data_IF_723502138953
#
_entry.id   IF_723502138953
#
_cell.length_a   1.000
_cell.length_b   1.000
_cell.length_c   1.000
_cell.angle_alpha   90.00
_cell.angle_beta   90.00
_cell.angle_gamma   90.00
#
_symmetry.space_group_name_H-M   'P 1'
#
loop_
_entity.id
_entity.type
_entity.pdbx_description
1 polymer ?
#
# COMPACT_ATOMS: atom_id res chain seq x y z
N UNK A 1 -77.01 -21.50 -5.85
CA UNK A 1 -75.92 -21.79 -6.35
C UNK A 1 -74.57 -20.76 -6.24
N UNK A 2 -73.40 -20.93 -5.42
CA UNK A 2 -72.63 -22.12 -4.87
C UNK A 2 -71.42 -21.28 -5.30
N UNK A 3 -70.51 -21.29 -4.64
CA UNK A 3 -68.81 -21.02 -4.47
C UNK A 3 -68.78 -19.72 -3.92
N UNK A 4 -68.22 -19.01 -2.39
CA UNK A 4 -66.84 -20.15 -1.79
C UNK A 4 -66.06 -19.28 -2.13
N UNK A 5 -64.85 -18.17 -1.43
CA UNK A 5 -63.99 -18.21 -0.91
C UNK A 5 -63.50 -17.49 -0.01
N UNK A 6 -63.82 -17.82 1.37
CA UNK A 6 -62.49 -18.02 2.61
C UNK A 6 -62.44 -16.23 2.84
N UNK A 7 -62.70 -15.84 4.15
CA UNK A 7 -61.90 -15.02 4.55
C UNK A 7 -61.68 -15.22 6.40
N UNK A 8 -60.44 -15.61 6.25
CA UNK A 8 -60.17 -16.38 7.76
C UNK A 8 -60.12 -15.10 8.97
N UNK A 9 -60.79 -15.71 10.13
CA UNK A 9 -60.59 -14.92 11.21
C UNK A 9 -59.57 -15.43 12.01
N UNK A 10 -58.65 -14.62 12.35
CA UNK A 10 -58.04 -15.25 13.68
C UNK A 10 -58.23 -14.11 14.61
N UNK A 11 -58.35 -14.26 15.81
CA UNK A 11 -58.41 -13.82 17.21
C UNK A 11 -57.08 -13.22 17.60
N UNK A 12 -57.31 -11.66 18.17
CA UNK A 12 -56.10 -11.50 19.15
C UNK A 12 -55.96 -12.20 19.74
N UNK A 13 -55.30 -13.11 20.21
CA UNK A 13 -54.70 -13.70 21.65
C UNK A 13 -53.70 -13.06 22.19
N UNK A 14 -53.77 -12.41 23.50
CA UNK A 14 -52.75 -11.25 23.93
C UNK A 14 -51.60 -12.20 23.93
N UNK A 15 -50.51 -12.29 23.66
CA UNK A 15 -49.51 -13.25 24.60
C UNK A 15 -48.65 -12.62 26.03
N UNK A 16 -48.71 -12.74 26.78
CA UNK A 16 -47.50 -12.14 28.32
C UNK A 16 -47.09 -13.30 28.01
N UNK A 17 -45.66 -12.55 27.61
CA UNK A 17 -44.31 -13.34 27.64
C UNK A 17 -43.75 -12.93 29.33
N UNK A 18 -43.81 -14.27 30.29
CA UNK A 18 -42.96 -14.00 31.23
C UNK A 18 -41.76 -13.87 31.20
N UNK A 19 -40.74 -12.96 31.38
CA UNK A 19 -39.46 -12.98 31.67
C UNK A 19 -39.03 -14.15 32.78
N UNK A 20 -38.63 -14.43 32.33
CA UNK A 20 -38.21 -15.84 33.22
C UNK A 20 -36.53 -15.74 33.07
N UNK A 21 -36.13 -14.62 34.42
CA UNK A 21 -34.54 -14.43 34.78
C UNK A 21 -33.53 -16.46 35.16
N UNK A 22 -33.06 -16.57 34.47
CA UNK A 22 -32.33 -17.49 34.11
C UNK A 22 -30.86 -17.08 35.29
N UNK A 23 -31.46 -16.74 36.31
CA UNK A 23 -30.17 -16.85 37.43
C UNK A 23 -29.24 -18.29 37.15
N UNK A 24 -28.09 -18.37 35.90
CA UNK A 24 -27.36 -19.26 36.41
C UNK A 24 -26.80 -19.36 37.27
N UNK A 25 -27.12 -19.69 38.22
CA UNK A 25 -25.80 -20.17 39.30
C UNK A 25 -24.37 -20.45 38.87
N UNK A 26 -23.64 -19.42 38.69
CA UNK A 26 -22.02 -19.31 38.29
C UNK A 26 -21.40 -20.20 39.95
N UNK A 27 -21.50 -21.91 38.77
CA UNK A 27 -20.18 -22.55 39.76
C UNK A 27 -18.99 -21.55 40.06
N UNK A 28 -18.39 -21.65 41.42
CA UNK A 28 -17.21 -21.11 41.54
C UNK A 28 -16.27 -22.17 41.29
N UNK A 29 -16.51 -21.96 39.97
CA UNK A 29 -14.65 -21.81 38.59
C UNK A 29 -14.30 -21.06 39.40
N UNK A 30 -12.74 -20.98 40.12
CA UNK A 30 -11.79 -20.27 41.02
C UNK A 30 -10.81 -19.51 39.70
N UNK A 31 -11.43 -18.65 39.40
CA UNK A 31 -10.81 -17.63 38.48
C UNK A 31 -9.65 -17.35 39.46
N UNK A 32 -8.48 -17.59 39.87
CA UNK A 32 -7.63 -16.82 40.89
C UNK A 32 -7.78 -15.49 40.73
N UNK A 33 -8.23 -14.64 40.82
CA UNK A 33 -8.33 -13.26 41.70
C UNK A 33 -7.10 -12.89 42.55
N UNK A 34 -5.75 -13.18 42.12
CA UNK A 34 -4.66 -12.87 42.74
C UNK A 34 -3.65 -12.44 41.70
N UNK A 35 -3.48 -11.19 42.42
CA UNK A 35 -1.86 -10.33 41.58
C UNK A 35 -0.77 -11.33 41.76
N UNK A 36 -0.34 -12.08 42.90
CA UNK A 36 0.55 -12.70 43.36
C UNK A 36 0.77 -14.30 42.67
N UNK A 37 -0.35 -14.70 42.16
CA UNK A 37 0.11 -16.03 41.33
C UNK A 37 0.34 -15.63 39.77
N UNK A 38 -0.30 -14.33 39.09
CA UNK A 38 0.01 -13.90 37.86
C UNK A 38 0.30 -13.28 37.94
N UNK A 39 1.44 -12.31 37.64
CA UNK A 39 1.87 -10.53 36.67
C UNK A 39 0.79 -10.06 35.96
N UNK A 40 0.12 -8.21 36.39
CA UNK A 40 0.31 -7.98 35.77
C UNK A 40 0.98 -7.14 34.54
N UNK A 41 0.84 -7.60 33.57
CA UNK A 41 1.93 -7.24 32.63
C UNK A 41 2.46 -5.56 32.44
N UNK A 42 1.63 -5.02 32.00
CA UNK A 42 1.16 -3.74 31.81
C UNK A 42 0.45 -2.66 32.24
N UNK A 43 0.23 -3.10 33.81
CA UNK A 43 -0.52 -2.14 34.66
C UNK A 43 -0.06 -2.72 36.19
N UNK A 44 -0.26 -1.88 36.78
CA UNK A 44 -0.60 -1.77 38.46
C UNK A 44 -1.86 -3.19 39.25
N UNK A 45 -1.09 -3.70 40.23
CA UNK A 45 -1.94 -4.58 40.77
C UNK A 45 -2.85 -3.38 41.95
N UNK A 46 -4.07 -3.34 41.75
CA UNK A 46 -4.87 -2.68 42.90
C UNK A 46 -5.63 -3.30 43.29
N UNK A 47 -6.41 -3.53 44.76
CA UNK A 47 -7.13 -4.46 45.56
C UNK A 47 -7.45 -5.94 44.34
N UNK A 48 -6.49 -6.46 44.56
CA UNK A 48 -6.35 -7.87 43.75
C UNK A 48 -6.84 -7.88 42.26
N UNK A 49 -6.99 -7.29 41.36
CA UNK A 49 -6.90 -6.61 40.20
C UNK A 49 -5.85 -6.15 39.63
N UNK A 50 -5.59 -6.32 38.49
CA UNK A 50 -4.55 -5.39 37.41
C UNK A 50 -5.62 -3.95 37.21
N UNK A 51 -5.38 -2.96 37.35
CA UNK A 51 -5.33 -2.02 36.35
C UNK A 51 -4.35 -1.39 35.45
N UNK A 52 -4.35 -1.60 34.39
CA UNK A 52 -4.08 -1.38 33.19
C UNK A 52 -3.65 -0.07 33.38
N UNK A 53 -2.28 0.30 32.52
CA UNK A 53 -1.54 1.43 31.64
C UNK A 53 -2.74 1.98 30.79
N UNK A 54 -2.51 3.32 30.38
CA UNK A 54 -2.95 3.73 28.89
C UNK A 54 -2.84 2.70 27.94
N UNK A 55 -3.86 2.21 26.98
CA UNK A 55 -3.47 1.99 25.68
C UNK A 55 -3.09 0.25 25.84
N UNK A 56 -2.96 -0.55 27.01
CA UNK A 56 -3.27 -1.53 27.57
C UNK A 56 -4.98 -1.97 28.17
N UNK A 57 -4.85 -3.37 27.65
CA UNK A 57 -6.02 -4.20 28.49
C UNK A 57 -6.17 -5.52 28.27
N UNK A 58 -7.33 -6.34 29.08
CA UNK A 58 -7.12 -7.54 29.05
C UNK A 58 -7.18 -7.78 30.57
N UNK A 59 -7.39 -8.92 31.31
CA UNK A 59 -7.37 -9.24 33.08
C UNK A 59 -5.99 -8.94 33.43
N UNK A 60 -5.40 -9.23 32.57
CA UNK A 60 -3.39 -8.99 33.34
C UNK A 60 -3.15 -8.13 32.37
N UNK A 61 -3.50 -7.04 31.91
CA UNK A 61 -2.77 -5.92 31.03
C UNK A 61 -2.17 -6.74 30.09
N UNK A 62 -2.60 -7.87 29.33
CA UNK A 62 -1.52 -8.50 28.45
C UNK A 62 -1.71 -8.45 27.01
N UNK A 63 -2.84 -7.26 26.39
CA UNK A 63 -3.06 -7.52 25.10
C UNK A 63 -2.73 -5.44 25.14
N UNK A 64 -2.21 -5.05 24.00
CA UNK A 64 -2.91 -3.68 23.26
C UNK A 64 -4.26 -3.53 23.51
N UNK A 65 -4.37 -2.31 23.58
CA UNK A 65 -5.87 -1.86 23.39
C UNK A 65 -6.23 -0.04 23.11
N UNK A 66 -6.64 0.38 22.18
CA UNK A 66 -6.91 1.59 22.06
C UNK A 66 -5.37 2.36 21.61
N UNK A 67 -5.20 3.33 22.26
CA UNK A 67 -3.72 4.64 21.51
C UNK A 67 -2.48 4.36 23.21
N UNK A 68 -1.68 3.76 22.15
CA UNK A 68 -0.40 4.39 23.23
C UNK A 68 0.13 5.58 22.57
N UNK A 69 0.81 6.34 23.74
CA UNK A 69 2.01 7.31 23.32
C UNK A 69 3.05 7.05 24.14
N UNK A 70 3.95 7.03 23.26
CA UNK A 70 5.63 7.49 23.23
C UNK A 70 5.69 8.48 23.54
N UNK A 71 6.33 8.70 24.65
CA UNK A 71 6.87 10.33 24.72
C UNK A 71 8.51 10.40 25.27
N UNK A 72 9.15 9.23 25.76
CA UNK A 72 10.59 8.91 26.28
C UNK A 72 10.87 7.73 25.55
N UNK A 73 12.47 6.97 25.66
CA UNK A 73 13.04 6.01 24.72
C UNK A 73 12.50 4.76 25.64
N UNK A 74 10.93 4.46 25.02
CA UNK A 74 10.91 3.14 25.29
C UNK A 74 11.72 2.06 24.18
N UNK A 75 12.51 1.43 24.09
CA UNK A 75 13.01 0.48 23.87
C UNK A 75 12.07 -0.58 22.45
N UNK A 76 11.47 -0.75 23.10
CA UNK A 76 10.38 -1.63 22.90
C UNK A 76 8.64 -1.44 22.53
N UNK A 77 8.53 -2.06 21.35
CA UNK A 77 7.18 -1.60 20.93
C UNK A 77 6.25 -2.50 20.74
N UNK A 78 5.33 -3.65 21.45
CA UNK A 78 4.80 -4.55 21.40
C UNK A 78 3.29 -4.37 21.60
N UNK A 79 2.39 -5.66 20.62
CA UNK A 79 1.16 -6.10 21.44
C UNK A 79 0.60 -6.91 22.53
N UNK A 80 2.24 -7.22 23.09
CA UNK A 80 1.82 -7.70 24.18
C UNK A 80 2.79 -9.07 24.50
N UNK A 81 3.05 -9.91 25.59
CA UNK A 81 3.47 -10.82 25.93
C UNK A 81 3.07 -12.04 25.23
N UNK A 82 1.86 -12.16 24.37
CA UNK A 82 1.43 -13.66 24.15
C UNK A 82 0.93 -13.49 22.72
N UNK A 83 0.61 -14.52 22.17
CA UNK A 83 -0.02 -13.68 20.97
C UNK A 83 -1.19 -12.68 21.06
N UNK A 84 -1.48 -11.69 19.93
CA UNK A 84 -2.25 -10.75 19.84
C UNK A 84 -3.73 -11.87 19.58
N UNK A 85 -4.31 -10.40 20.12
CA UNK A 85 -5.61 -10.66 20.65
C UNK A 85 -6.32 -10.75 18.88
N UNK A 86 -7.51 -11.28 18.68
CA UNK A 86 -8.38 -11.05 17.29
C UNK A 86 -9.26 -9.75 17.23
N UNK A 87 -9.73 -8.94 16.69
CA UNK A 87 -9.99 -7.98 16.44
C UNK A 87 -9.52 -6.78 17.05
N UNK A 88 -7.73 -6.86 17.35
CA UNK A 88 -7.45 -5.66 17.74
C UNK A 88 -7.17 -4.27 16.70
N UNK A 89 -7.05 -3.44 17.38
CA UNK A 89 -6.88 -1.82 16.82
C UNK A 89 -5.90 -1.49 17.59
N UNK A 90 -4.80 -1.43 17.39
CA UNK A 90 -3.97 -0.90 18.35
C UNK A 90 -3.15 0.02 17.79
N UNK A 91 -2.88 1.60 18.49
CA UNK A 91 -1.88 2.73 17.89
C UNK A 91 -0.89 3.04 18.61
N UNK A 92 0.19 3.61 18.44
CA UNK A 92 1.25 4.03 18.88
C UNK A 92 1.88 5.34 18.39
N UNK A 93 1.94 5.68 19.14
CA UNK A 93 2.36 7.40 18.37
C UNK A 93 3.73 7.45 19.39
N UNK A 94 5.00 7.72 18.45
CA UNK A 94 6.11 8.07 18.95
C UNK A 94 6.26 9.54 18.40
N UNK A 95 6.57 10.38 19.78
CA UNK A 95 7.08 11.67 19.51
C UNK A 95 7.90 12.14 21.00
N UNK A 96 8.70 12.87 20.34
CA UNK A 96 9.64 13.37 21.44
C UNK A 96 9.58 14.65 20.97
N UNK A 97 9.24 15.78 21.81
CA UNK A 97 9.16 17.35 21.68
C UNK A 97 10.67 17.70 21.88
N UNK A 98 11.44 17.08 22.54
CA UNK A 98 12.75 17.63 22.60
C UNK A 98 14.01 16.53 21.87
N UNK A 99 13.57 15.63 21.11
CA UNK A 99 14.70 15.14 20.08
C UNK A 99 14.32 15.71 18.74
N UNK A 100 15.21 15.95 18.03
CA UNK A 100 14.91 16.30 16.52
C UNK A 100 16.19 15.47 16.05
N UNK A 101 15.68 15.49 14.70
CA UNK A 101 15.91 14.78 13.33
C UNK A 101 15.01 13.23 12.95
N UNK A 102 15.49 12.87 12.04
CA UNK A 102 14.97 11.17 11.75
C UNK A 102 14.61 10.30 12.76
N UNK A 103 13.80 9.42 12.69
CA UNK A 103 13.49 8.58 13.35
C UNK A 103 13.67 6.77 12.68
N UNK A 104 14.12 5.68 13.45
CA UNK A 104 14.42 4.66 12.46
C UNK A 104 14.02 3.92 13.74
N UNK A 105 12.73 3.19 13.03
CA UNK A 105 12.25 1.88 13.21
C UNK A 105 12.67 0.96 12.65
N UNK A 106 12.84 -0.25 13.34
CA UNK A 106 13.54 -1.64 13.39
C UNK A 106 12.29 -2.56 13.75
N UNK A 107 11.95 -3.32 12.80
CA UNK A 107 10.95 -4.61 13.46
C UNK A 107 12.24 -5.82 13.26
N UNK A 108 11.62 -6.03 14.88
CA UNK A 108 12.91 -7.16 15.28
C UNK A 108 12.33 -8.31 14.84
N UNK A 109 10.95 -8.43 15.34
CA UNK A 109 10.71 -9.61 14.58
C UNK A 109 8.84 -9.02 14.12
N UNK A 110 8.13 -9.83 13.23
CA UNK A 110 6.52 -9.61 13.83
C UNK A 110 6.32 -11.00 12.56
N UNK A 111 5.33 -11.23 13.01
CA UNK A 111 4.51 -12.72 12.27
C UNK A 111 3.16 -12.44 12.90
N UNK A 112 2.32 -12.25 11.94
CA UNK A 112 0.93 -12.26 11.33
C UNK A 112 -0.06 -13.02 10.54
N UNK A 113 -0.81 -13.07 10.53
CA UNK A 113 -1.72 -13.96 9.46
C UNK A 113 -1.37 -13.12 8.02
N UNK A 114 -0.77 -14.03 7.00
CA UNK A 114 -0.43 -13.13 5.95
C UNK A 114 -1.77 -12.63 5.53
N UNK A 115 -1.64 -11.70 4.60
CA UNK A 115 -3.00 -10.32 3.69
C UNK A 115 -4.06 -10.46 4.70
N UNK A 116 -4.25 -10.43 6.26
CA UNK A 116 -5.41 -10.06 6.70
C UNK A 116 -4.89 -8.88 7.68
N UNK A 117 -3.88 -9.60 9.05
CA UNK A 117 -3.21 -9.14 9.82
C UNK A 117 -2.25 -7.96 9.30
N UNK A 118 -2.54 -6.61 9.79
CA UNK A 118 -1.15 -5.69 9.15
C UNK A 118 -1.02 -4.69 10.26
N UNK A 119 0.43 -4.29 10.20
CA UNK A 119 1.19 -3.46 10.77
C UNK A 119 1.81 -2.34 9.85
N UNK A 120 0.71 -0.99 9.93
CA UNK A 120 0.81 0.19 9.16
C UNK A 120 1.65 0.96 10.12
N UNK A 121 2.80 1.85 9.09
CA UNK A 121 3.79 2.59 9.67
C UNK A 121 3.75 3.93 8.85
N UNK A 122 3.79 5.02 9.74
CA UNK A 122 3.03 6.54 9.04
C UNK A 122 4.36 7.51 9.35
N UNK A 123 4.30 8.57 8.77
CA UNK A 123 5.65 9.52 8.95
C UNK A 123 4.58 10.94 9.35
N UNK A 124 4.42 10.79 10.95
CA UNK A 124 3.49 11.91 11.29
C UNK A 124 2.57 11.12 12.31
N UNK A 125 2.15 11.73 13.57
CA UNK A 125 1.15 11.03 14.20
C UNK A 125 -0.34 10.98 14.25
N UNK A 126 -0.63 10.65 12.75
CA UNK A 126 -2.13 10.43 12.79
C UNK A 126 -2.38 9.44 11.08
N UNK A 127 -3.25 9.29 11.01
CA UNK A 127 -4.03 8.01 10.24
C UNK A 127 -3.65 9.08 8.92
N UNK A 128 -3.88 10.32 8.82
CA UNK A 128 -3.71 11.00 7.57
C UNK A 128 -2.22 11.20 7.17
N UNK A 129 -1.33 11.22 8.01
CA UNK A 129 0.08 11.37 7.50
C UNK A 129 0.75 10.01 6.41
N UNK A 130 2.03 10.70 6.09
CA UNK A 130 2.40 9.95 4.92
C UNK A 130 2.15 8.10 5.22
N UNK A 131 1.89 7.56 4.97
CA UNK A 131 1.63 5.76 4.96
C UNK A 131 3.38 5.90 4.38
N UNK A 132 4.43 4.88 5.56
CA UNK A 132 5.41 4.62 4.77
C UNK A 132 5.29 2.97 4.47
N UNK A 133 4.81 2.69 5.17
CA UNK A 133 4.33 0.67 4.40
C UNK A 133 3.71 0.20 5.52
N UNK A 134 3.03 -0.76 5.33
CA UNK A 134 2.02 -1.87 5.51
C UNK A 134 3.06 -2.92 5.17
N UNK A 135 3.09 -4.33 6.38
CA UNK A 135 3.44 -5.16 6.47
C UNK A 135 2.87 -6.41 7.14
N UNK A 136 2.37 -7.32 6.91
CA UNK A 136 1.89 -8.72 7.10
C UNK A 136 2.74 -9.48 7.16
N UNK A 137 2.13 -11.10 7.44
CA UNK A 137 2.95 -12.26 7.51
C UNK A 137 4.02 -12.39 8.35
N UNK A 138 5.49 -12.91 8.03
CA UNK A 138 6.90 -12.99 8.96
C UNK A 138 7.94 -12.16 8.34
N UNK A 139 8.48 -11.30 9.56
CA UNK A 139 9.04 -10.46 8.53
C UNK A 139 10.27 -9.75 9.98
N UNK A 140 11.59 -9.81 9.51
CA UNK A 140 12.62 -9.87 10.74
C UNK A 140 13.48 -8.98 10.39
N UNK A 141 14.32 -7.94 10.83
CA UNK A 141 15.47 -7.11 10.81
C UNK A 141 15.00 -6.04 9.66
N UNK A 142 13.69 -5.55 9.44
CA UNK A 142 13.22 -4.63 8.29
C UNK A 142 13.90 -2.99 9.26
N UNK A 143 14.51 -1.80 8.32
CA UNK A 143 14.50 -0.78 9.28
C UNK A 143 13.38 0.29 8.27
N UNK A 144 12.69 1.07 8.82
CA UNK A 144 12.25 2.18 8.51
C UNK A 144 12.56 3.27 9.10
N UNK A 145 13.39 4.37 7.70
CA UNK A 145 13.36 5.83 8.33
C UNK A 145 12.25 6.97 8.54
N UNK A 146 11.65 7.67 9.52
CA UNK A 146 11.54 8.43 9.53
C UNK A 146 11.09 9.77 9.66
N UNK A 147 10.79 10.55 8.48
CA UNK A 147 11.65 11.58 8.08
C UNK A 147 10.93 12.90 9.11
N UNK A 148 9.99 13.05 9.48
CA UNK A 148 9.12 13.83 10.58
C UNK A 148 9.96 13.85 11.68
N UNK A 149 10.21 12.90 12.24
CA UNK A 149 10.86 12.32 13.54
C UNK A 149 9.82 11.77 14.37
N UNK A 150 8.48 11.90 13.82
CA UNK A 150 7.47 11.34 14.80
C UNK A 150 6.89 10.31 13.77
N UNK A 151 6.09 9.22 14.50
CA UNK A 151 5.37 8.16 13.94
C UNK A 151 3.89 7.63 14.77
N UNK A 152 3.35 6.86 14.11
CA UNK A 152 1.78 6.74 14.20
C UNK A 152 2.39 5.05 13.67
N UNK A 153 2.63 4.15 14.46
CA UNK A 153 2.07 2.82 14.24
C UNK A 153 0.94 2.14 14.20
N UNK A 154 0.26 1.29 13.29
CA UNK A 154 -1.09 1.24 13.59
C UNK A 154 -0.76 -0.22 13.26
N UNK A 155 -1.84 -0.83 14.60
CA UNK A 155 -1.92 -2.56 14.73
C UNK A 155 -3.09 -3.03 14.04
N UNK A 156 -3.44 -4.02 13.14
CA UNK A 156 -4.80 -4.32 12.84
C UNK A 156 -4.88 -5.79 12.81
N UNK A 157 -5.67 -6.66 13.24
CA UNK A 157 -6.24 -7.54 13.50
C UNK A 157 -7.62 -7.86 13.28
N UNK A 158 -8.07 -8.89 12.18
CA UNK A 158 -9.10 -9.71 11.72
C UNK A 158 -9.70 -10.52 12.88
N UNK A 159 -10.73 -11.30 12.86
CA UNK A 159 -12.14 -12.06 13.48
C UNK A 159 -11.06 -13.46 13.79
N UNK A 160 -10.00 -14.27 13.19
CA UNK A 160 -9.50 -14.93 13.11
C UNK A 160 -7.77 -14.93 13.19
N UNK A 161 -7.05 -16.24 13.15
CA UNK A 161 -5.52 -16.82 13.86
C UNK A 161 -4.62 -15.62 14.47
N UNK A 162 -4.54 -16.14 15.29
CA UNK A 162 -3.99 -15.16 16.45
C UNK A 162 -2.55 -16.23 16.10
N UNK A 163 -1.38 -15.04 15.99
CA UNK A 163 0.11 -15.34 15.93
C UNK A 163 1.10 -14.69 16.96
N UNK A 164 2.26 -14.59 16.83
CA UNK A 164 2.77 -14.07 18.41
C UNK A 164 3.25 -12.21 17.91
N UNK A 165 2.55 -11.69 17.05
CA UNK A 165 2.59 -10.59 17.40
C UNK A 165 4.00 -9.93 16.13
N UNK A 166 4.31 -8.22 17.16
CA UNK A 166 5.41 -7.97 16.72
C UNK A 166 6.46 -7.38 18.14
N UNK A 167 7.76 -7.10 17.43
CA UNK A 167 8.55 -6.45 18.90
C UNK A 167 9.35 -5.61 17.72
N UNK A 168 9.22 -3.85 17.92
CA UNK A 168 9.86 -3.13 17.12
C UNK A 168 10.30 -2.11 18.36
N UNK A 169 12.05 -1.72 17.51
CA UNK A 169 12.88 -0.81 18.59
C UNK A 169 12.67 0.25 17.87
N UNK A 170 13.39 1.52 18.06
CA UNK A 170 13.14 2.89 17.85
C UNK A 170 14.08 3.87 18.76
N UNK A 171 14.78 4.49 17.61
CA UNK A 171 15.90 5.31 18.18
C UNK A 171 15.90 6.86 17.08
N UNK A 172 16.04 7.94 17.35
CA UNK A 172 16.48 8.73 17.20
C UNK A 172 17.57 9.44 16.68
N UNK A 173 17.85 10.18 15.02
CA UNK A 173 18.86 10.19 15.06
C UNK A 173 20.41 9.04 13.99
N UNK A 174 19.71 7.93 14.55
CA UNK A 174 20.04 6.41 13.77
C UNK A 174 20.19 6.54 12.83
N UNK A 175 20.91 5.86 11.82
CA UNK A 175 21.34 5.99 10.73
C UNK A 175 20.55 3.99 10.18
N UNK A 176 20.25 3.73 9.32
CA UNK A 176 19.94 2.40 8.39
C UNK A 176 20.97 1.62 8.51
N UNK A 177 21.37 0.78 8.85
CA UNK A 177 22.55 -0.17 8.84
C UNK A 177 23.49 0.31 9.11
N UNK A 178 23.68 1.51 9.59
CA UNK A 178 24.76 2.27 9.74
C UNK A 178 25.57 2.88 8.35
N UNK A 179 24.26 2.94 7.62
CA UNK A 179 24.78 3.70 5.86
C UNK A 179 26.07 2.51 5.65
N UNK A 180 25.75 1.66 5.87
CA UNK A 180 26.42 -0.04 5.70
C UNK A 180 27.94 0.06 5.77
N UNK A 181 28.59 1.39 6.35
CA UNK A 181 29.76 1.85 6.40
C UNK A 181 30.81 2.95 5.13
N UNK A 182 29.62 2.42 4.61
CA UNK A 182 29.81 3.48 2.84
C UNK A 182 29.32 5.13 2.65
N UNK A 183 29.11 5.53 3.92
CA UNK A 183 28.29 7.06 4.42
C UNK A 183 28.65 6.93 5.71
N UNK A 184 28.58 8.80 5.65
CA UNK A 184 28.72 9.43 7.22
C UNK A 184 27.27 9.44 7.52
N UNK A 185 26.76 9.41 8.49
CA UNK A 185 25.63 9.37 9.26
C UNK A 185 25.83 10.66 9.45
N UNK A 186 24.19 11.87 9.45
CA UNK A 186 23.94 13.00 9.86
C UNK A 186 22.84 12.64 10.34
N UNK A 187 22.03 12.85 11.59
CA UNK A 187 20.67 13.04 12.06
C UNK A 187 19.83 11.95 11.70
N UNK A 188 20.14 10.78 11.37
CA UNK A 188 19.83 9.22 10.87
C UNK A 188 19.42 9.42 9.47
N UNK A 189 20.04 10.47 8.20
CA UNK A 189 20.39 10.25 7.02
C UNK A 189 21.71 10.03 6.67
N UNK A 190 21.83 8.99 5.42
CA UNK A 190 23.34 8.63 5.05
C UNK A 190 23.56 9.45 3.93
N UNK A 191 24.80 10.30 4.00
CA UNK A 191 25.48 10.96 3.27
C UNK A 191 26.52 9.86 2.59
N UNK A 192 26.03 9.45 1.66
CA UNK A 192 26.88 7.97 1.16
C UNK A 192 28.50 8.92 0.20
N UNK A 193 29.54 8.29 0.56
CA UNK A 193 30.93 8.45 -0.47
C UNK A 193 30.89 8.30 -1.59
N UNK A 194 31.82 8.79 -2.19
CA UNK A 194 31.79 8.50 -3.60
C UNK A 194 31.53 7.23 -4.22
N UNK A 195 31.20 6.97 -4.91
CA UNK A 195 30.64 5.52 -5.39
C UNK A 195 29.68 4.99 -4.95
N UNK A 196 28.76 5.62 -4.14
CA UNK A 196 27.98 4.85 -2.94
C UNK A 196 26.86 5.47 -3.59
N UNK A 197 25.48 4.73 -3.68
CA UNK A 197 24.14 5.24 -3.53
C UNK A 197 22.80 4.63 -2.77
N UNK A 198 22.12 5.18 -2.62
CA UNK A 198 20.07 4.22 -1.94
C UNK A 198 20.90 4.96 -0.45
N UNK A 199 19.50 4.77 0.17
CA UNK A 199 19.09 5.01 1.56
C UNK A 199 19.64 4.76 3.12
N UNK A 200 20.90 3.76 2.83
CA UNK A 200 21.89 3.50 3.66
C UNK A 200 23.14 3.12 2.71
N UNK A 201 23.27 3.58 1.49
CA UNK A 201 24.79 3.46 1.14
C UNK A 201 25.19 2.09 0.47
N UNK A 202 24.08 1.15 0.18
CA UNK A 202 24.56 -0.09 -0.11
C UNK A 202 24.91 -0.25 -1.89
N UNK A 203 24.49 0.25 -2.62
CA UNK A 203 24.18 0.06 -3.72
C UNK A 203 25.79 1.21 -4.42
N UNK A 204 26.83 -0.38 -4.96
CA UNK A 204 27.62 0.90 -5.71
C UNK A 204 27.34 1.50 -7.23
N UNK A 205 27.97 2.16 -7.28
CA UNK A 205 27.58 2.85 -8.73
C UNK A 205 28.90 3.67 -9.71
N UNK A 206 29.13 3.80 -10.98
CA UNK A 206 30.36 3.91 -11.10
C UNK A 206 30.32 5.39 -11.22
N UNK A 207 31.81 5.62 -10.96
CA UNK A 207 32.81 6.83 -10.85
C UNK A 207 33.27 7.45 -12.33
N UNK A 208 33.73 8.81 -11.98
CA UNK A 208 34.50 8.80 -12.99
C UNK A 208 36.23 8.29 -13.29
N UNK A 209 36.55 7.56 -12.15
CA UNK A 209 37.91 7.00 -11.90
C UNK A 209 37.43 5.48 -12.51
N UNK A 210 36.08 5.19 -12.41
CA UNK A 210 36.40 3.96 -13.01
C UNK A 210 35.29 3.71 -14.48
N UNK A 211 36.02 4.57 -15.16
CA UNK A 211 35.46 5.31 -16.75
C UNK A 211 36.14 4.24 -17.72
N UNK A 212 35.48 3.55 -18.29
CA UNK A 212 36.09 2.62 -19.26
C UNK A 212 37.04 1.34 -18.86
N UNK A 213 36.78 0.94 -17.86
CA UNK A 213 37.12 0.48 -17.01
C UNK A 213 36.42 -0.63 -16.45
N UNK A 214 36.79 -2.30 -16.18
CA UNK A 214 35.72 -3.38 -15.60
C UNK A 214 36.08 -2.59 -14.48
N UNK A 215 34.76 -2.67 -13.89
CA UNK A 215 34.72 -1.74 -11.89
C UNK A 215 33.59 -2.85 -11.11
N UNK A 216 33.81 -2.81 -9.34
CA UNK A 216 32.98 -3.76 -9.19
C UNK A 216 31.82 -3.20 -9.12
N UNK A 217 31.29 -1.99 -9.52
CA UNK A 217 30.11 -1.76 -9.20
C UNK A 217 29.51 -2.21 -10.54
N UNK A 218 30.00 -2.21 -11.57
CA UNK A 218 29.24 -3.73 -12.81
C UNK A 218 29.79 -5.38 -12.34
N UNK A 219 29.65 -5.28 -11.06
CA UNK A 219 29.46 -6.71 -10.86
C UNK A 219 31.04 -7.78 -11.39
N UNK A 220 31.89 -6.39 -11.73
CA UNK A 220 33.93 -7.27 -12.48
C UNK A 220 33.01 -7.41 -14.17
N UNK A 221 31.72 -7.65 -14.24
CA UNK A 221 31.11 -8.19 -15.70
C UNK A 221 30.76 -6.52 -16.26
N UNK A 222 31.17 -6.02 -16.42
CA UNK A 222 30.86 -4.93 -17.04
C UNK A 222 31.52 -3.34 -17.07
N UNK A 223 31.41 -2.58 -17.79
CA UNK A 223 32.14 -1.66 -18.11
C UNK A 223 31.80 -0.51 -17.82
N UNK A 224 32.10 1.04 -16.76
CA UNK A 224 31.39 1.99 -16.79
C UNK A 224 31.46 3.18 -17.84
N UNK A 225 30.30 3.38 -18.33
CA UNK A 225 30.51 4.07 -19.50
C UNK A 225 30.68 5.65 -19.27
N UNK A 226 30.42 6.33 -20.00
CA UNK A 226 30.06 8.15 -20.47
C UNK A 226 29.55 8.70 -19.14
N UNK A 227 28.50 8.07 -19.06
CA UNK A 227 27.28 8.43 -18.11
C UNK A 227 26.93 7.87 -17.01
N UNK A 228 28.19 7.12 -16.14
CA UNK A 228 27.89 6.99 -15.09
C UNK A 228 27.35 5.23 -15.18
N UNK A 229 26.98 4.77 -16.35
CA UNK A 229 25.60 3.63 -16.23
C UNK A 229 26.84 2.28 -16.31
N UNK A 230 26.36 0.97 -16.05
CA UNK A 230 27.10 -0.11 -16.50
C UNK A 230 27.04 -0.80 -17.80
N UNK A 231 27.80 -0.93 -18.98
CA UNK A 231 28.02 -1.65 -20.24
C UNK A 231 28.37 -3.05 -20.14
N UNK A 232 27.34 -4.12 -19.64
CA UNK A 232 27.63 -5.25 -19.33
C UNK A 232 27.68 -6.17 -20.77
N UNK A 233 29.06 -7.52 -20.33
CA UNK A 233 29.43 -8.20 -21.00
C UNK A 233 28.54 -9.12 -21.30
N UNK A 234 28.12 -10.36 -22.42
CA UNK A 234 27.36 -10.87 -22.94
C UNK A 234 26.69 -11.89 -22.66
N UNK A 235 27.29 -12.28 -21.10
CA UNK A 235 27.04 -12.96 -19.98
C UNK A 235 26.12 -12.83 -18.92
N UNK A 236 26.13 -11.43 -19.16
CA UNK A 236 26.00 -10.80 -17.55
C UNK A 236 24.50 -9.35 -18.08
N UNK A 237 23.58 -9.24 -17.23
CA UNK A 237 22.83 -8.07 -17.41
C UNK A 237 21.99 -7.71 -15.96
N UNK A 238 21.56 -6.82 -15.55
CA UNK A 238 20.99 -5.72 -14.82
C UNK A 238 21.92 -4.57 -15.03
N UNK A 239 21.33 -3.58 -14.14
CA UNK A 239 21.53 -1.91 -13.84
C UNK A 239 23.23 -2.09 -13.56
N UNK A 240 23.69 -2.88 -13.05
CA UNK A 240 25.43 -3.49 -12.79
C UNK A 240 26.10 -4.87 -13.07
N UNK A 241 25.64 -5.14 -14.04
CA UNK A 241 25.77 -6.72 -14.57
C UNK A 241 26.08 -7.76 -13.21
N UNK A 242 24.79 -7.72 -12.16
CA UNK A 242 24.79 -8.70 -11.35
C UNK A 242 24.06 -10.13 -11.81
N UNK A 243 23.20 -10.11 -12.17
CA UNK A 243 22.92 -11.50 -12.95
C UNK A 243 23.57 -11.85 -14.01
N UNK A 244 23.60 -13.70 -14.61
CA UNK A 244 23.87 -14.04 -15.20
C UNK A 244 22.58 -14.10 -16.57
N UNK A 245 23.27 -13.33 -17.56
CA UNK A 245 21.78 -13.38 -18.71
C UNK A 245 21.12 -15.61 -18.96
N UNK A 246 21.79 -16.45 -18.22
CA UNK A 246 20.72 -17.52 -17.99
C UNK A 246 19.99 -17.47 -16.58
N UNK A 247 19.75 -16.77 -16.07
CA UNK A 247 19.04 -16.19 -14.97
C UNK A 247 17.98 -15.32 -15.58
N UNK A 248 16.70 -15.57 -14.76
CA UNK A 248 15.68 -14.67 -15.08
C UNK A 248 15.58 -14.40 -13.25
N UNK A 249 15.59 -13.00 -13.14
CA UNK A 249 15.51 -12.16 -11.63
C UNK A 249 14.37 -11.38 -11.62
N UNK A 250 14.29 -11.06 -10.54
CA UNK A 250 13.39 -9.83 -10.40
C UNK A 250 14.02 -8.98 -9.37
N UNK A 251 14.30 -7.37 -9.78
CA UNK A 251 14.87 -6.57 -9.58
C UNK A 251 14.64 -4.76 -9.69
N UNK A 252 15.04 -4.54 -8.27
CA UNK A 252 14.87 -2.84 -8.34
C UNK A 252 15.74 -2.01 -9.70
N UNK A 253 15.25 -1.41 -10.17
CA UNK A 253 16.38 -0.66 -11.52
C UNK A 253 16.59 0.55 -10.64
N UNK A 254 17.78 1.70 -10.58
CA UNK A 254 18.24 2.60 -10.25
C UNK A 254 17.63 3.27 -11.12
N UNK A 255 16.98 4.34 -10.91
CA UNK A 255 16.30 5.50 -12.14
C UNK A 255 16.35 7.01 -11.40
N UNK A 256 16.91 7.84 -11.81
CA UNK A 256 16.69 9.01 -11.59
C UNK A 256 15.01 9.61 -11.69
N UNK A 257 15.11 11.18 -10.94
CA UNK A 257 13.77 11.39 -10.76
C UNK A 257 12.84 10.69 -9.80
N UNK A 258 12.13 12.11 -9.02
CA UNK A 258 11.23 11.03 -7.77
C UNK A 258 9.36 11.61 -8.03
N UNK A 259 8.79 10.50 -8.38
CA UNK A 259 7.31 10.84 -8.26
C UNK A 259 6.54 10.98 -7.60
N UNK A 260 7.07 9.99 -6.04
CA UNK A 260 6.12 9.47 -4.99
C UNK A 260 5.62 7.97 -5.18
N UNK A 261 5.17 7.41 -4.08
CA UNK A 261 4.33 5.81 -4.61
C UNK A 261 2.83 6.53 -4.91
N UNK A 262 3.08 5.41 -5.85
CA UNK A 262 1.41 5.51 -6.06
C UNK A 262 0.61 4.00 -6.42
N UNK A 263 -0.27 3.36 -5.91
CA UNK A 263 -1.08 2.01 -6.02
C UNK A 263 -2.05 2.58 -7.42
N UNK A 264 -3.09 1.28 -8.17
CA UNK A 264 -3.64 1.17 -8.74
C UNK A 264 -3.71 2.29 -9.79
N UNK A 265 -2.54 2.52 -10.66
CA UNK A 265 -2.07 3.04 -11.43
C UNK A 265 -2.47 2.29 -12.82
N UNK A 266 -2.50 2.32 -14.33
CA UNK A 266 -1.88 2.05 -15.30
C UNK A 266 -0.93 2.38 -15.41
N UNK A 267 0.46 0.98 -16.24
CA UNK A 267 0.99 1.82 -17.41
C UNK A 267 1.28 1.60 -18.30
N UNK A 268 1.43 2.24 -19.19
CA UNK A 268 1.40 1.75 -21.33
C UNK A 268 2.77 2.03 -21.74
N UNK A 269 3.27 0.98 -22.45
CA UNK A 269 4.89 0.92 -23.50
C UNK A 269 4.69 2.16 -24.54
N UNK A 270 4.79 3.12 -24.89
CA UNK A 270 5.09 3.60 -25.80
C UNK A 270 6.16 4.10 -26.91
N UNK A 271 6.54 3.92 -28.08
CA UNK A 271 7.72 3.62 -28.79
C UNK A 271 8.68 2.90 -28.40
N UNK A 272 8.17 2.25 -27.62
CA UNK A 272 9.33 0.68 -26.89
C UNK A 272 10.64 1.14 -26.26
N UNK A 273 10.46 2.59 -25.71
CA UNK A 273 11.62 3.43 -24.96
C UNK A 273 10.81 4.08 -23.85
N UNK A 274 9.39 4.29 -23.59
CA UNK A 274 9.09 5.02 -22.54
C UNK A 274 7.61 4.11 -22.15
N UNK A 275 7.88 4.16 -20.59
CA UNK A 275 6.47 3.73 -20.28
C UNK A 275 5.86 4.96 -19.43
N UNK A 276 4.63 4.71 -19.80
CA UNK A 276 3.67 6.28 -19.36
C UNK A 276 2.64 5.58 -18.13
N UNK A 277 3.03 6.08 -17.70
CA UNK A 277 2.30 5.67 -16.12
C UNK A 277 1.27 6.59 -15.68
N UNK A 278 -0.26 6.47 -15.86
CA UNK A 278 -1.61 7.30 -15.91
C UNK A 278 -2.26 6.86 -14.20
N UNK A 279 -2.82 8.35 -13.82
CA UNK A 279 -3.63 8.03 -12.99
C UNK A 279 -2.79 7.21 -11.50
N UNK A 280 -4.07 6.30 -10.99
CA UNK A 280 -3.32 5.94 -9.78
C UNK A 280 -3.83 6.51 -8.36
N UNK A 281 -3.70 5.72 -7.37
CA UNK A 281 -4.39 6.84 -5.68
C UNK A 281 -2.69 7.16 -5.37
N UNK A 282 -2.73 7.80 -4.84
CA UNK A 282 -1.18 8.36 -4.20
C UNK A 282 -1.70 8.49 -2.38
N UNK A 283 -0.97 7.94 -1.85
CA UNK A 283 -0.94 7.86 -0.28
C UNK A 283 -0.71 9.24 0.53
N UNK A 284 -0.05 10.08 -0.52
CA UNK A 284 0.52 11.41 0.22
C UNK A 284 -0.04 12.30 -0.90
N UNK A 285 -0.53 13.60 -0.35
CA UNK A 285 -0.99 14.91 -0.89
C UNK A 285 -0.12 15.98 -1.37
N UNK A 286 0.94 15.13 -2.03
CA UNK A 286 1.91 16.53 -2.20
C UNK A 286 1.54 16.12 -4.32
N UNK A 287 1.41 17.31 -4.73
CA UNK A 287 1.67 17.78 -6.10
C UNK A 287 1.98 16.85 -7.23
N UNK A 288 0.89 16.26 -8.04
CA UNK A 288 0.91 15.17 -8.65
C UNK A 288 0.65 15.35 -10.28
N UNK A 289 1.63 15.17 -10.98
CA UNK A 289 1.20 14.92 -12.39
C UNK A 289 0.37 13.39 -12.62
N UNK A 290 -0.68 13.69 -13.21
CA UNK A 290 -1.48 12.75 -13.86
C UNK A 290 -0.78 11.51 -14.66
N UNK A 291 -0.06 12.39 -15.56
CA UNK A 291 1.16 11.63 -16.48
C UNK A 291 2.51 11.42 -16.05
N UNK A 292 2.69 11.00 -15.99
CA UNK A 292 4.59 10.78 -15.56
C UNK A 292 5.35 9.35 -16.66
N UNK A 293 6.44 10.09 -16.90
CA UNK A 293 6.88 9.02 -17.69
C UNK A 293 8.28 8.27 -16.82
N UNK A 294 8.70 6.95 -17.54
CA UNK A 294 10.15 6.32 -16.89
C UNK A 294 10.46 6.02 -18.49
N UNK A 295 11.24 6.88 -19.06
CA UNK A 295 12.25 6.46 -20.35
C UNK A 295 12.97 5.19 -19.65
N UNK A 296 13.24 4.26 -20.64
CA UNK A 296 13.67 2.74 -20.66
C UNK A 296 15.01 3.04 -20.86
N UNK A 297 15.50 4.21 -21.96
CA UNK A 297 16.91 4.18 -22.34
C UNK A 297 17.44 5.15 -21.60
N UNK A 298 17.16 6.01 -20.65
CA UNK A 298 17.92 6.84 -19.77
C UNK A 298 17.75 6.45 -18.65
N UNK A 299 17.19 5.75 -17.78
CA UNK A 299 16.39 5.28 -16.45
C UNK A 299 15.94 6.13 -15.96
N UNK A 300 15.23 7.57 -16.49
CA UNK A 300 14.76 8.36 -15.78
C UNK A 300 13.09 8.83 -15.69
N UNK A 301 12.83 9.77 -14.70
CA UNK A 301 11.54 9.61 -14.49
C UNK A 301 11.76 11.19 -15.10
N UNK A 302 10.27 11.72 -15.81
CA UNK A 302 9.90 12.72 -15.91
C UNK A 302 8.35 12.91 -15.96
N UNK A 303 8.10 14.15 -15.49
CA UNK A 303 6.33 14.37 -15.65
C UNK A 303 6.21 15.02 -16.45
N UNK A 304 5.16 14.84 -17.63
CA UNK A 304 3.99 15.55 -18.46
C UNK A 304 3.39 16.18 -18.38
N UNK A 305 3.35 17.22 -18.50
CA UNK A 305 2.00 18.69 -19.02
C UNK A 305 0.50 18.16 -20.31
N UNK A 306 -0.58 17.71 -19.78
CA UNK A 306 -1.52 17.53 -21.01
C UNK A 306 -2.62 18.23 -20.96
N UNK A 307 -2.93 19.09 -21.92
CA UNK A 307 -4.51 19.69 -21.98
C UNK A 307 -5.87 18.73 -21.89
N UNK A 308 -6.76 19.39 -21.22
CA UNK A 308 -8.04 19.09 -20.87
C UNK A 308 -7.65 17.90 -20.18
N UNK A 309 -6.77 17.84 -18.70
CA UNK A 309 -6.65 16.01 -18.08
C UNK A 309 -7.54 16.25 -17.54
N UNK A 310 -7.40 14.28 -17.61
CA UNK A 310 -9.13 14.18 -16.24
C UNK A 310 -9.32 14.42 -14.89
N UNK A 311 -10.27 14.74 -14.47
CA UNK A 311 -10.23 14.11 -13.38
C UNK A 311 -9.42 13.07 -12.65
N UNK A 312 -8.18 13.23 -11.37
CA UNK A 312 -7.85 11.88 -11.13
C UNK A 312 -8.62 10.87 -10.39
N UNK A 313 -7.81 9.94 -10.59
CA UNK A 313 -8.77 8.16 -10.80
C UNK A 313 -7.74 7.40 -10.44
N UNK A 314 -8.35 6.10 -9.74
CA UNK A 314 -7.28 4.73 -9.57
C UNK A 314 -7.94 3.43 -10.03
N UNK A 315 -7.98 2.49 -10.11
CA UNK A 315 -8.77 1.27 -10.59
C UNK A 315 -9.25 1.42 -12.34
N UNK A 316 -8.89 2.15 -12.40
CA UNK A 316 -9.15 2.37 -14.22
C UNK A 316 -8.27 1.86 -14.62
N UNK A 317 -8.39 1.17 -15.83
CA UNK A 317 -7.51 1.26 -17.38
C UNK A 317 -7.28 1.73 -18.31
N UNK A 318 -5.89 1.26 -19.15
CA UNK A 318 -5.50 1.94 -20.24
C UNK A 318 -5.13 1.14 -21.18
N UNK A 319 -5.42 1.52 -22.38
CA UNK A 319 -4.53 0.56 -23.72
C UNK A 319 -4.69 1.52 -24.58
N UNK A 320 -2.78 1.42 -25.15
CA UNK A 320 -2.31 2.14 -26.49
C UNK A 320 -3.13 1.53 -28.18
N UNK A 321 -3.76 2.25 -29.02
CA UNK A 321 -3.88 2.24 -30.18
C UNK A 321 -3.36 3.23 -30.84
N UNK A 322 -2.50 2.92 -31.73
CA UNK A 322 -1.76 3.22 -32.92
C UNK A 322 -0.66 4.74 -32.08
N UNK A 323 -1.36 6.02 -32.37
CA UNK A 323 -0.81 7.44 -31.42
C UNK A 323 -1.69 7.66 -30.61
N UNK A 324 -2.40 7.17 -29.80
CA UNK A 324 -3.55 7.45 -28.79
C UNK A 324 -3.85 5.90 -28.06
N UNK A 325 -3.68 7.04 -27.02
CA UNK A 325 -4.11 6.34 -25.30
C UNK A 325 -5.75 6.45 -25.28
N UNK A 326 -6.57 5.05 -24.65
CA UNK A 326 -7.36 5.12 -24.35
C UNK A 326 -7.39 4.60 -22.65
N UNK A 327 -8.42 5.62 -21.94
CA UNK A 327 -8.72 5.07 -20.46
C UNK A 327 -9.63 5.14 -20.32
N UNK A 328 -10.40 3.81 -19.60
CA UNK A 328 -11.77 3.50 -19.46
C UNK A 328 -12.21 3.36 -17.80
N UNK A 329 -13.37 4.27 -17.40
CA UNK A 329 -13.70 4.23 -15.94
C UNK A 329 -12.79 4.14 -14.97
N UNK A 330 -13.15 3.42 -13.61
CA UNK A 330 -12.20 3.85 -12.57
C UNK A 330 -12.71 4.71 -11.56
N UNK A 331 -12.39 4.89 -10.56
CA UNK A 331 -12.91 5.69 -9.05
C UNK A 331 -11.99 7.34 -9.21
N UNK A 332 -13.14 8.30 -9.61
CA UNK A 332 -12.73 9.64 -9.09
C UNK A 332 -13.80 10.03 -7.66
N UNK A 333 -13.32 11.13 -7.58
CA UNK A 333 -13.69 11.66 -6.40
C UNK A 333 -13.65 10.96 -4.98
N UNK A 334 -12.78 9.74 -5.03
CA UNK A 334 -12.79 8.41 -4.24
C UNK A 334 -13.92 7.97 -4.18
N UNK A 335 -15.14 7.93 -4.52
CA UNK A 335 -15.99 7.20 -4.42
C UNK A 335 -16.98 7.05 -5.46
N UNK A 336 -17.00 7.37 -7.02
CA UNK A 336 -17.75 7.28 -7.84
C UNK A 336 -17.05 6.69 -8.89
N UNK A 337 -17.64 5.58 -9.02
CA UNK A 337 -17.22 4.55 -9.86
C UNK A 337 -17.75 5.43 -11.75
N UNK A 338 -17.15 5.68 -12.53
CA UNK A 338 -17.53 6.14 -13.80
C UNK A 338 -16.89 4.93 -15.24
N UNK A 339 -18.22 5.31 -16.10
CA UNK A 339 -17.97 4.86 -17.35
C UNK A 339 -17.31 5.48 -18.57
N UNK A 340 -16.40 6.65 -17.98
CA UNK A 340 -16.01 8.15 -18.85
C UNK A 340 -14.84 7.06 -19.71
N UNK A 341 -15.13 7.35 -20.79
CA UNK A 341 -13.88 6.89 -22.20
C UNK A 341 -13.14 8.20 -22.20
N UNK A 342 -11.76 8.18 -22.35
CA UNK A 342 -10.94 9.16 -22.58
C UNK A 342 -10.22 9.03 -23.47
N UNK A 343 -9.68 9.74 -24.48
CA UNK A 343 -8.45 9.46 -25.36
C UNK A 343 -7.33 10.44 -25.35
N UNK A 344 -6.39 10.34 -25.38
CA UNK A 344 -5.14 10.85 -25.45
C UNK A 344 -4.42 11.13 -26.99
N UNK A 345 -4.33 12.33 -27.31
CA UNK A 345 -3.40 11.99 -28.53
C UNK A 345 -2.30 12.59 -28.10
N UNK A 346 -1.23 11.50 -28.61
CA UNK A 346 0.52 11.48 -28.00
C UNK A 346 0.96 12.64 -29.05
N UNK A 347 0.86 13.12 -29.88
CA UNK A 347 1.32 14.42 -30.50
C UNK A 347 0.85 15.56 -30.40
N UNK A 348 0.12 15.91 -29.84
CA UNK A 348 -0.87 17.18 -29.01
C UNK A 348 -1.08 17.14 -27.57
N UNK A 349 -0.96 15.61 -27.17
CA UNK A 349 -0.65 15.87 -25.35
C UNK A 349 -2.21 16.39 -24.96
N UNK A 350 -3.47 16.01 -25.88
CA UNK A 350 -4.63 17.03 -25.45
C UNK A 350 -5.34 15.55 -25.05
N UNK A 351 -6.24 15.79 -24.26
CA UNK A 351 -7.09 14.73 -23.72
C UNK A 351 -8.78 14.96 -24.22
N UNK A 352 -9.51 14.01 -24.53
CA UNK A 352 -10.97 13.89 -25.37
C UNK A 352 -11.58 13.05 -24.92
N UNK A 353 -12.79 13.45 -24.31
CA UNK A 353 -13.47 12.81 -23.86
C UNK A 353 -14.65 12.32 -24.91
N UNK A 354 -14.61 10.71 -25.24
CA UNK A 354 -15.35 10.25 -26.11
C UNK A 354 -16.68 9.91 -25.90
N UNK A 355 -17.01 9.35 -24.93
CA UNK A 355 -18.26 9.49 -24.09
C UNK A 355 -19.28 10.42 -23.82
N UNK A 356 -20.36 10.90 -24.44
CA UNK A 356 -21.20 11.84 -23.67
C UNK A 356 -21.49 11.43 -22.11
N UNK A 357 -21.50 12.06 -21.49
CA UNK A 357 -21.76 11.95 -19.76
C UNK A 357 -23.25 10.97 -19.32
N UNK A 358 -23.30 9.90 -20.26
CA UNK A 358 -24.91 8.81 -19.94
C UNK A 358 -24.69 8.65 -18.12
N UNK A 359 -24.56 8.98 -17.38
CA UNK A 359 -24.89 8.72 -16.42
C UNK A 359 -26.09 7.54 -16.19
N UNK A 360 -26.73 7.02 -17.09
CA UNK A 360 -27.65 6.15 -16.91
C UNK A 360 -27.40 5.07 -16.33
N UNK A 361 -28.20 4.16 -15.53
CA UNK A 361 -27.91 3.16 -15.04
C UNK A 361 -28.05 1.99 -16.10
N UNK A 362 -28.11 2.57 -17.39
CA UNK A 362 -28.90 1.32 -18.15
C UNK A 362 -27.28 1.44 -19.62
N UNK A 363 -26.56 2.56 -19.60
CA UNK A 363 -25.32 2.99 -20.45
C UNK A 363 -24.47 1.66 -20.13
N UNK A 364 -24.36 1.25 -21.44
CA UNK A 364 -23.34 0.28 -21.97
C UNK A 364 -22.30 1.25 -22.76
N UNK A 365 -21.11 0.92 -22.43
CA UNK A 365 -20.47 -0.20 -21.11
C UNK A 365 -20.48 0.79 -20.26
N UNK A 366 -20.74 0.16 -18.71
CA UNK A 366 -21.13 0.76 -17.61
C UNK A 366 -20.04 1.04 -17.08
N UNK A 367 -20.92 1.58 -15.76
CA UNK A 367 -19.44 2.33 -14.45
C UNK A 367 -18.91 0.97 -14.39
N UNK A 368 -17.97 0.85 -14.38
CA UNK A 368 -16.55 0.09 -13.79
C UNK A 368 -15.72 0.54 -12.86
N UNK A 369 -14.59 -0.20 -11.93
CA UNK A 369 -13.43 -0.08 -11.19
C UNK A 369 -13.28 -1.25 -10.98
N UNK A 370 -11.19 -1.27 -11.17
CA UNK A 370 -10.79 -2.73 -10.68
C UNK A 370 -10.65 -3.69 -11.72
N UNK A 371 -11.22 -3.77 -13.05
CA UNK A 371 -11.47 -4.48 -13.96
C UNK A 371 -10.04 -4.50 -14.84
N UNK A 372 -10.13 -5.16 -15.95
CA UNK A 372 -8.65 -5.41 -16.66
C UNK A 372 -9.50 -5.11 -18.31
N UNK A 373 -8.24 -4.61 -18.73
CA UNK A 373 -8.54 -4.27 -20.36
C UNK A 373 -7.85 -4.89 -21.23
N UNK A 374 -8.08 -5.58 -22.76
CA UNK A 374 -7.33 -5.51 -23.20
C UNK A 374 -7.02 -5.07 -24.70
N UNK A 375 -6.44 -4.76 -25.70
CA UNK A 375 -6.77 -4.50 -26.98
C UNK A 375 -6.63 -5.16 -28.21
N UNK A 376 -7.81 -5.89 -28.71
CA UNK A 376 -7.94 -7.04 -29.94
C UNK A 376 -7.86 -6.38 -30.60
N UNK A 377 -7.22 -6.26 -32.03
CA UNK A 377 -7.19 -5.57 -33.28
C UNK A 377 -7.48 -4.15 -32.90
N UNK A 378 -8.56 -3.77 -33.61
CA UNK A 378 -9.17 -2.07 -32.90
C UNK A 378 -9.62 -2.08 -32.03
N UNK A 379 -10.09 -2.84 -31.28
CA UNK A 379 -10.96 -3.26 -30.09
C UNK A 379 -10.81 -3.25 -28.90
N UNK A 380 -10.97 -2.43 -27.77
CA UNK A 380 -10.83 -2.28 -26.41
C UNK A 380 -12.04 -3.60 -25.45
N UNK A 381 -11.15 -4.71 -25.61
CA UNK A 381 -11.95 -5.54 -24.74
C UNK A 381 -12.15 -5.34 -23.06
N UNK A 382 -13.27 -5.16 -22.22
CA UNK A 382 -13.11 -4.58 -20.77
C UNK A 382 -13.76 -5.79 -20.01
N UNK A 383 -12.97 -6.46 -19.21
CA UNK A 383 -13.76 -7.66 -18.21
C UNK A 383 -13.50 -7.40 -16.72
N UNK A 384 -14.43 -7.63 -16.05
CA UNK A 384 -14.65 -7.91 -14.53
C UNK A 384 -14.65 -6.48 -14.02
N UNK A 385 -14.05 -6.37 -12.64
CA UNK A 385 -14.29 -5.40 -11.57
C UNK A 385 -16.05 -5.55 -11.40
N UNK A 386 -15.67 -3.99 -10.53
CA UNK A 386 -16.94 -3.52 -9.49
C UNK A 386 -17.44 -2.57 -10.61
N UNK A 387 -19.47 -2.69 -10.61
CA UNK A 387 -20.16 -1.62 -10.53
C UNK A 387 -20.58 -1.48 -9.50
N UNK A 388 -20.93 -0.27 -8.78
CA UNK A 388 -21.65 0.20 -8.14
C UNK A 388 -23.55 -0.20 -8.25
N UNK A 389 -24.03 -0.11 -10.12
CA UNK A 389 -25.15 -0.71 -9.62
C UNK A 389 -25.31 -2.88 -9.94
N UNK A 390 -24.57 -2.90 -10.53
CA UNK A 390 -24.68 -4.72 -10.82
C UNK A 390 -23.40 -5.43 -9.84
N UNK A 391 -22.28 -4.44 -9.02
CA UNK A 391 -21.66 -5.56 -8.05
C UNK A 391 -20.42 -5.60 -8.80
N UNK A 392 -20.11 -7.33 -8.18
CA UNK A 392 -18.61 -7.77 -8.80
C UNK A 392 -19.21 -8.17 -10.28
N UNK A 393 -18.71 -7.76 -11.46
CA UNK A 393 -18.66 -8.46 -12.66
C UNK A 393 -18.18 -9.66 -12.86
N UNK A 394 -19.03 -10.95 -12.77
CA UNK A 394 -18.24 -12.31 -12.74
C UNK A 394 -18.71 -13.04 -13.96
N UNK A 395 -19.64 -12.45 -14.28
CA UNK A 395 -20.07 -13.18 -15.57
C UNK A 395 -19.61 -13.42 -17.14
N UNK A 396 -19.16 -14.00 -17.75
CA UNK A 396 -18.76 -13.86 -19.24
C UNK A 396 -19.29 -13.18 -20.24
N UNK A 397 -20.87 -13.13 -19.89
CA UNK A 397 -21.83 -12.55 -20.99
C UNK A 397 -22.04 -11.29 -20.69
N UNK A 398 -21.05 -10.29 -19.60
CA UNK A 398 -21.02 -8.98 -19.20
C UNK A 398 -19.68 -8.42 -19.70
N UNK A 399 -19.23 -9.27 -20.88
CA UNK A 399 -18.11 -8.86 -21.44
C UNK A 399 -18.46 -7.22 -22.37
N UNK A 400 -17.68 -6.47 -21.99
CA UNK A 400 -18.65 -4.98 -22.25
C UNK A 400 -17.54 -4.31 -23.62
N UNK A 401 -17.56 -4.37 -25.01
CA UNK A 401 -16.85 -4.50 -26.09
C UNK A 401 -16.94 -2.45 -26.12
N UNK A 402 -15.85 -2.24 -26.22
CA UNK A 402 -15.33 -0.73 -26.65
C UNK A 402 -14.70 -0.69 -28.21
N UNK A 403 -15.32 -0.28 -29.26
CA UNK A 403 -14.66 -0.27 -30.41
C UNK A 403 -13.82 0.81 -30.30
N UNK A 404 -12.53 0.66 -30.55
CA UNK A 404 -11.77 2.01 -30.63
C UNK A 404 -11.45 2.98 -32.08
N UNK A 405 -12.34 1.93 -33.07
CA UNK A 405 -11.60 2.62 -34.40
C UNK A 405 -13.56 3.41 -34.84
N UNK A 406 -13.23 4.47 -33.98
CA UNK A 406 -14.04 5.82 -34.87
C UNK A 406 -13.65 5.97 -35.86
N UNK A 407 -14.00 5.35 -37.04
CA UNK A 407 -14.34 5.75 -38.21
C UNK A 407 -14.36 7.04 -38.41
N UNK A 408 -13.26 7.74 -38.80
CA UNK A 408 -13.54 9.31 -39.58
C UNK A 408 -14.56 8.81 -40.84
N UNK A 409 -15.55 8.71 -40.75
CA UNK A 409 -16.57 8.84 -41.63
C UNK A 409 -17.45 10.05 -41.76
N UNK A 410 -17.70 11.26 -42.59
CA UNK A 410 -17.82 11.91 -42.72
C UNK A 410 -17.99 13.28 -41.89
#
# INVERSE_FOLDING_TARGET
MGAALWAAMFLHASTVIYSSVHIERIGSASVSKNCDNKPCYQGKCENEKCRCFAGWGGVQCDRCHGRNLLTDESELLTDGPRNYSSSSRCMWIIRDDKKRGTLLLRIDSLVTECSWDHLYIYDGTGTRSHQLAAFSGVISGREVSIKSGKALVYFFSDLAFNMSGFNITFAYGKCPNNCTSNGKCTEGICECFEGYTGTQCDTLICTDKDRNKTSKACGMAGICDANSRCSCNRHSHGDRCQALTTQSVFETVLTSGDFGARASHTAVLVNDTKIWVIGGARFTGINNSFVVVYDITNSSWYAISTKNTPKSRYDHTVVRYKSTIYMFGGVIDERIVTNELWSLDLGTLEWTLENANNNASDATPGAVAGHAAHLIGDEMLVFYGHSPYFGYIRNPDHMEQVTLAMCNCM
#
